data_IF_097132128445
#
_entry.id   IF_097132128445
#
_cell.length_a   1.000
_cell.length_b   1.000
_cell.length_c   1.000
_cell.angle_alpha   90.00
_cell.angle_beta   90.00
_cell.angle_gamma   90.00
#
_symmetry.space_group_name_H-M   'P 1'
#
loop_
_entity.id
_entity.type
_entity.pdbx_description
1 polymer ?
#
# COMPACT_ATOMS: atom_id res chain seq x y z
N UNK A 1 -24.68 -16.27 44.89
CA UNK A 1 -25.18 -15.06 43.60
C UNK A 1 -24.17 -14.43 43.32
N UNK A 2 -23.50 -15.53 42.16
CA UNK A 2 -22.55 -15.44 41.42
C UNK A 2 -21.66 -14.17 40.88
N UNK A 3 -20.14 -13.78 41.41
CA UNK A 3 -19.23 -13.10 40.96
C UNK A 3 -18.80 -12.87 39.35
N UNK A 4 -19.20 -11.89 38.64
CA UNK A 4 -19.06 -12.31 37.67
C UNK A 4 -17.62 -11.49 37.27
N UNK A 5 -16.20 -12.30 36.80
CA UNK A 5 -15.06 -11.62 36.30
C UNK A 5 -14.85 -11.12 34.76
N UNK A 6 -14.88 -10.16 34.78
CA UNK A 6 -14.53 -9.66 33.73
C UNK A 6 -13.12 -9.60 32.88
N UNK A 7 -12.85 -10.24 32.06
CA UNK A 7 -11.31 -10.22 31.50
C UNK A 7 -11.54 -9.38 30.67
N UNK A 8 -10.53 -8.28 30.66
CA UNK A 8 -10.35 -7.03 30.03
C UNK A 8 -8.82 -8.20 28.71
N UNK A 9 -9.59 -8.16 27.66
CA UNK A 9 -8.52 -8.58 26.89
C UNK A 9 -7.27 -7.35 26.25
N UNK A 10 -6.21 -7.87 26.32
CA UNK A 10 -4.90 -6.76 25.90
C UNK A 10 -5.01 -7.22 24.40
N UNK A 11 -5.65 -6.70 23.31
CA UNK A 11 -5.16 -6.55 21.81
C UNK A 11 -3.83 -6.53 21.98
N UNK A 12 -3.40 -7.56 21.46
CA UNK A 12 -1.91 -7.07 20.97
C UNK A 12 -1.42 -6.22 19.90
N UNK A 13 -0.98 -4.86 19.76
CA UNK A 13 -1.04 -3.71 19.24
C UNK A 13 0.19 -4.19 18.06
N UNK A 14 0.05 -4.19 16.83
CA UNK A 14 1.06 -4.60 15.90
C UNK A 14 2.12 -3.57 15.86
N UNK A 15 3.39 -4.38 15.49
CA UNK A 15 4.37 -3.25 15.58
C UNK A 15 4.65 -2.26 14.55
N UNK A 16 5.41 -1.13 14.71
CA UNK A 16 5.31 -0.35 14.02
C UNK A 16 5.77 -0.86 12.49
N UNK A 17 5.30 -0.04 11.55
CA UNK A 17 5.71 -0.42 10.08
C UNK A 17 6.97 0.70 9.40
N UNK A 18 8.47 0.22 9.39
CA UNK A 18 9.02 1.10 8.80
C UNK A 18 8.99 1.21 6.98
N UNK A 19 8.28 2.47 7.37
CA UNK A 19 8.24 3.14 5.73
C UNK A 19 8.96 3.34 4.85
N UNK A 20 10.34 3.45 5.89
CA UNK A 20 11.91 3.74 4.61
C UNK A 20 11.97 2.78 3.96
N UNK A 21 11.87 1.55 4.15
CA UNK A 21 11.96 0.03 4.26
C UNK A 21 11.27 -0.83 2.85
N UNK A 22 9.54 0.27 2.22
CA UNK A 22 8.71 -0.01 1.86
C UNK A 22 8.90 0.33 0.31
N UNK A 23 8.75 -0.99 -0.39
CA UNK A 23 8.94 -0.35 -2.25
C UNK A 23 10.28 -0.36 -2.61
N UNK A 24 10.39 -0.27 -3.75
CA UNK A 24 11.69 0.25 -4.48
C UNK A 24 12.42 1.27 -3.62
N UNK A 25 13.22 0.94 -4.17
CA UNK A 25 14.84 2.45 -3.35
C UNK A 25 15.28 3.15 -4.77
N UNK A 26 15.91 4.38 -4.49
CA UNK A 26 16.96 4.69 -5.34
C UNK A 26 17.58 3.89 -6.45
N UNK A 27 17.80 3.45 -7.57
CA UNK A 27 18.65 3.08 -8.10
C UNK A 27 18.39 1.36 -8.39
N UNK A 28 16.51 0.88 -8.01
CA UNK A 28 16.39 -0.27 -8.16
C UNK A 28 15.70 -0.46 -9.19
N UNK A 29 15.43 -1.41 -9.71
CA UNK A 29 14.43 -1.85 -10.83
C UNK A 29 12.90 -1.68 -10.39
N UNK A 30 12.32 -1.15 -11.01
CA UNK A 30 10.89 -0.64 -10.63
C UNK A 30 10.53 -1.92 -11.06
N UNK A 31 9.24 -2.66 -10.34
CA UNK A 31 8.93 -4.26 -10.57
C UNK A 31 7.68 -4.09 -12.00
N UNK A 32 7.45 -4.16 -12.61
CA UNK A 32 6.84 -4.63 -13.78
C UNK A 32 5.18 -5.08 -13.00
N UNK A 33 4.28 -4.04 -13.83
CA UNK A 33 2.62 -4.19 -13.36
C UNK A 33 1.76 -3.72 -14.58
N UNK A 34 0.46 -4.12 -14.18
CA UNK A 34 -0.34 -4.30 -15.07
C UNK A 34 -1.57 -3.84 -14.16
N UNK A 35 -2.49 -2.66 -14.36
CA UNK A 35 -3.51 -2.64 -13.43
C UNK A 35 -4.30 -1.11 -14.48
N UNK A 36 -5.85 -1.61 -14.41
CA UNK A 36 -7.00 -0.64 -14.87
C UNK A 36 -6.65 0.68 -14.62
N UNK A 37 -6.82 1.88 -15.96
CA UNK A 37 -7.12 2.96 -15.31
C UNK A 37 -8.99 3.15 -15.26
N UNK A 38 -9.06 4.84 -15.34
CA UNK A 38 -10.22 4.98 -14.81
C UNK A 38 -11.37 5.11 -15.55
N UNK A 39 -11.12 4.34 -17.51
CA UNK A 39 -11.60 3.89 -18.24
C UNK A 39 -11.47 2.73 -18.50
N UNK A 40 -11.06 2.19 -17.78
CA UNK A 40 -10.77 0.23 -17.54
C UNK A 40 -10.00 0.09 -18.28
N UNK A 41 -8.88 0.56 -19.39
CA UNK A 41 -8.15 0.45 -19.59
C UNK A 41 -6.79 0.02 -19.37
N UNK A 42 -6.23 -1.13 -19.38
CA UNK A 42 -4.91 -1.74 -19.06
C UNK A 42 -3.91 -0.57 -19.44
N UNK A 43 -3.15 -0.39 -18.53
CA UNK A 43 -2.00 0.73 -18.09
C UNK A 43 -0.78 -0.84 -17.84
N UNK A 44 0.39 -0.34 -18.42
CA UNK A 44 1.91 -1.44 -17.99
C UNK A 44 2.67 -0.08 -17.71
N UNK A 45 4.00 -0.72 -16.89
CA UNK A 45 5.32 0.18 -16.27
C UNK A 45 5.75 0.98 -18.15
N UNK A 46 5.80 -0.13 -19.01
CA UNK A 46 5.61 0.11 -20.22
C UNK A 46 4.75 1.19 -20.95
N UNK A 47 3.51 1.06 -20.62
CA UNK A 47 2.44 1.93 -21.82
C UNK A 47 2.51 3.29 -21.24
N UNK A 48 2.75 3.59 -19.66
CA UNK A 48 2.73 5.15 -19.30
C UNK A 48 4.62 5.56 -19.08
N UNK A 49 5.15 4.85 -19.92
CA UNK A 49 6.43 5.36 -19.44
C UNK A 49 7.00 6.68 -20.75
N UNK A 50 7.10 7.72 -20.46
CA UNK A 50 7.35 9.17 -21.32
C UNK A 50 9.42 9.87 -21.19
N UNK A 51 8.92 10.40 -22.50
CA UNK A 51 10.51 11.22 -22.61
C UNK A 51 11.48 11.36 -21.30
N UNK A 52 10.45 11.71 -20.22
CA UNK A 52 11.43 11.87 -18.72
C UNK A 52 10.79 10.88 -17.77
N UNK A 53 10.35 9.95 -17.80
CA UNK A 53 9.80 8.53 -17.03
C UNK A 53 8.50 9.13 -16.96
N UNK A 54 8.21 8.19 -15.68
CA UNK A 54 6.88 8.22 -15.24
C UNK A 54 7.07 8.12 -13.63
N UNK A 55 5.05 8.77 -13.30
CA UNK A 55 5.06 9.18 -11.91
C UNK A 55 4.41 8.43 -11.25
N UNK A 56 4.47 7.31 -10.10
CA UNK A 56 3.33 6.17 -10.10
C UNK A 56 3.86 6.78 -8.54
N UNK A 57 1.82 7.03 -8.08
CA UNK A 57 1.40 7.66 -6.84
C UNK A 57 0.68 6.82 -6.26
N UNK A 58 0.68 6.16 -4.88
CA UNK A 58 0.11 5.54 -4.36
C UNK A 58 -1.09 6.61 -3.44
N UNK A 59 -2.36 6.57 -3.62
CA UNK A 59 -3.12 7.49 -2.53
C UNK A 59 -3.99 6.09 -1.67
N UNK A 60 -4.04 6.24 -0.94
CA UNK A 60 -4.63 5.33 0.28
C UNK A 60 -5.82 6.72 0.53
N UNK A 61 -6.95 6.13 0.23
CA UNK A 61 -8.01 7.08 0.96
C UNK A 61 -8.47 6.53 2.28
N UNK A 62 -8.57 8.37 2.93
CA UNK A 62 -8.80 7.55 4.34
C UNK A 62 -10.82 7.41 4.07
N UNK A 63 -10.81 5.68 4.12
CA UNK A 63 -12.06 5.65 3.73
C UNK A 63 -13.20 6.33 4.85
N UNK A 64 -14.03 6.33 3.93
CA UNK A 64 -15.38 6.49 4.63
C UNK A 64 -15.93 4.91 5.26
#
# INVERSE_FOLDING_TARGET
>A
MLTGLIALGVGAQAPPVDVEKLGPQVGDVVPDFAARDQFGREQTLKSIMGPNGAMLFFNRSADW
#
